data_IF_765050006033
#
_entry.id   IF_765050006033
#
_cell.length_a   1.000
_cell.length_b   1.000
_cell.length_c   1.000
_cell.angle_alpha   90.00
_cell.angle_beta   90.00
_cell.angle_gamma   90.00
#
_symmetry.space_group_name_H-M   'P 1'
#
loop_
_entity.id
_entity.type
_entity.pdbx_description
1 polymer ?
#
# COMPACT_ATOMS: atom_id res chain seq x y z
N UNK A 1 -60.73 30.48 -8.14
CA UNK A 1 -59.91 29.84 -7.12
C UNK A 1 -58.56 29.25 -8.09
N UNK A 2 -59.14 28.42 -9.08
CA UNK A 2 -57.89 27.20 -9.79
C UNK A 2 -57.03 28.42 -10.75
N UNK A 3 -57.47 29.68 -11.00
CA UNK A 3 -56.52 30.81 -12.03
C UNK A 3 -55.83 31.57 -10.88
N UNK A 4 -56.46 31.68 -9.68
CA UNK A 4 -55.20 32.34 -8.88
C UNK A 4 -54.20 31.64 -7.84
N UNK A 5 -54.26 30.66 -8.14
CA UNK A 5 -52.97 29.57 -7.57
C UNK A 5 -52.47 29.30 -8.70
N UNK A 6 -52.80 28.81 -9.86
CA UNK A 6 -51.89 29.73 -11.16
C UNK A 6 -50.96 30.43 -11.30
N UNK A 7 -51.05 31.27 -11.06
CA UNK A 7 -50.41 32.50 -10.80
C UNK A 7 -49.35 32.69 -9.73
N UNK A 8 -50.02 32.42 -8.95
CA UNK A 8 -48.65 32.85 -7.56
C UNK A 8 -48.05 31.36 -8.13
N UNK A 9 -48.32 30.05 -8.59
CA UNK A 9 -47.05 29.44 -8.87
C UNK A 9 -46.21 29.69 -9.54
N UNK A 10 -47.02 30.66 -10.63
CA UNK A 10 -45.22 31.02 -11.59
C UNK A 10 -44.42 31.99 -11.09
N UNK A 11 -45.59 33.07 -10.32
CA UNK A 11 -44.72 34.17 -9.46
C UNK A 11 -43.66 33.25 -8.66
N UNK A 12 -43.67 32.61 -8.06
CA UNK A 12 -42.68 31.75 -7.20
C UNK A 12 -41.69 31.32 -7.73
N UNK A 13 -41.67 30.25 -8.86
CA UNK A 13 -40.63 30.25 -10.10
C UNK A 13 -39.85 31.11 -10.96
N UNK A 14 -41.06 32.62 -10.74
CA UNK A 14 -39.91 33.68 -11.66
C UNK A 14 -38.79 34.25 -10.79
N UNK A 15 -38.72 34.37 -9.27
CA UNK A 15 -37.83 34.23 -7.95
C UNK A 15 -36.54 34.04 -8.01
N UNK A 16 -37.23 32.37 -8.32
CA UNK A 16 -35.99 30.96 -7.86
C UNK A 16 -34.62 31.42 -9.29
N UNK A 17 -34.35 32.45 -10.05
CA UNK A 17 -33.87 32.32 -11.56
C UNK A 17 -33.05 33.96 -10.92
N UNK A 18 -32.84 34.27 -10.09
CA UNK A 18 -32.17 35.33 -10.27
C UNK A 18 -30.51 36.02 -8.90
N UNK A 19 -30.66 34.64 -8.51
CA UNK A 19 -29.37 34.23 -7.58
C UNK A 19 -27.99 33.30 -8.10
N UNK A 20 -27.88 33.49 -9.27
CA UNK A 20 -26.23 33.00 -9.78
C UNK A 20 -25.66 34.26 -10.32
N UNK A 21 -25.11 34.94 -9.87
CA UNK A 21 -24.41 36.24 -10.01
C UNK A 21 -23.16 35.02 -10.46
N UNK A 22 -22.22 34.95 -11.54
CA UNK A 22 -21.03 33.88 -11.59
C UNK A 22 -19.93 35.06 -11.12
N UNK A 23 -19.37 34.33 -10.47
CA UNK A 23 -18.35 34.61 -9.47
C UNK A 23 -17.30 33.43 -10.98
N UNK A 24 -16.41 33.85 -11.32
CA UNK A 24 -15.13 33.81 -12.12
C UNK A 24 -14.67 32.67 -11.41
N UNK A 25 -14.63 31.24 -12.23
CA UNK A 25 -13.97 30.29 -11.41
C UNK A 25 -12.67 31.05 -11.62
N UNK A 26 -11.86 31.23 -9.68
CA UNK A 26 -10.83 30.86 -9.66
C UNK A 26 -10.46 29.59 -9.70
N UNK A 27 -9.02 29.52 -10.27
CA UNK A 27 -8.22 28.50 -10.82
C UNK A 27 -8.16 27.67 -9.97
N UNK A 28 -8.85 26.11 -9.94
CA UNK A 28 -8.83 25.23 -9.59
C UNK A 28 -7.50 25.43 -9.03
N UNK A 29 -7.62 25.05 -7.39
CA UNK A 29 -5.96 24.42 -6.68
C UNK A 29 -6.55 23.28 -6.76
N UNK A 30 -5.19 22.70 -7.45
CA UNK A 30 -4.82 21.23 -7.61
C UNK A 30 -5.08 20.74 -6.14
N UNK A 31 -5.38 19.86 -5.79
CA UNK A 31 -4.93 19.48 -4.61
C UNK A 31 -3.48 19.33 -4.02
N UNK A 32 -3.50 20.19 -3.74
CA UNK A 32 -1.88 19.71 -3.02
C UNK A 32 -1.95 18.40 -1.59
N UNK A 33 -1.13 17.51 -2.41
CA UNK A 33 -1.30 16.08 -1.53
C UNK A 33 -0.65 16.58 -0.49
N UNK A 34 -1.20 16.66 0.30
CA UNK A 34 -1.22 16.80 2.21
C UNK A 34 0.00 15.59 2.13
N UNK A 35 1.10 16.72 2.58
CA UNK A 35 2.48 15.14 2.71
C UNK A 35 2.05 14.43 3.49
N UNK A 36 2.40 12.90 3.08
CA UNK A 36 1.85 11.89 3.66
C UNK A 36 3.07 11.77 5.13
N UNK A 37 2.41 12.02 5.81
CA UNK A 37 3.18 11.94 7.15
C UNK A 37 4.59 10.94 7.36
N UNK A 38 5.51 11.72 7.19
CA UNK A 38 7.07 10.76 7.04
C UNK A 38 7.09 9.78 8.49
N UNK A 39 6.59 8.68 7.87
CA UNK A 39 6.89 7.24 8.94
C UNK A 39 7.64 7.54 9.46
N UNK A 40 8.26 8.20 11.13
CA UNK A 40 9.92 8.52 11.68
C UNK A 40 9.82 6.90 12.22
N UNK A 41 10.50 6.29 11.26
CA UNK A 41 10.91 5.11 11.71
C UNK A 41 11.68 4.86 12.85
N UNK A 42 11.24 4.66 14.31
CA UNK A 42 12.26 4.38 15.28
C UNK A 42 13.12 3.34 15.07
N UNK A 43 14.77 3.34 15.63
CA UNK A 43 15.64 2.81 15.34
C UNK A 43 14.98 1.35 16.32
N UNK A 44 14.99 -0.02 16.01
CA UNK A 44 15.10 -0.76 16.67
C UNK A 44 16.20 -2.02 16.77
N UNK A 45 16.64 -2.13 17.85
CA UNK A 45 17.71 -2.81 18.41
C UNK A 45 17.65 -4.30 19.20
N UNK A 46 18.03 -5.38 18.80
CA UNK A 46 17.84 -6.54 19.29
C UNK A 46 19.14 -7.54 19.36
N UNK A 47 19.20 -8.45 20.50
CA UNK A 47 20.05 -9.38 20.51
C UNK A 47 19.92 -10.39 19.72
N UNK A 48 20.62 -11.15 19.01
CA UNK A 48 20.93 -12.12 18.31
C UNK A 48 22.17 -13.29 18.38
N UNK A 49 21.76 -14.20 19.24
CA UNK A 49 22.88 -15.47 18.82
C UNK A 49 24.75 -14.22 19.75
N UNK A 50 24.38 -13.53 20.89
CA UNK A 50 25.18 -12.79 21.01
C UNK A 50 25.90 -11.40 20.75
N UNK A 51 24.95 -11.58 19.44
CA UNK A 51 25.53 -10.41 18.97
C UNK A 51 24.31 -9.22 18.86
N UNK A 52 24.70 -7.74 18.97
CA UNK A 52 23.88 -6.58 18.94
C UNK A 52 23.40 -5.99 17.76
N UNK A 53 22.77 -5.84 17.26
CA UNK A 53 22.09 -5.34 15.78
C UNK A 53 21.18 -4.78 15.65
N UNK A 54 21.63 -3.13 15.64
CA UNK A 54 20.49 -2.22 15.13
C UNK A 54 20.04 -1.66 13.63
N UNK A 55 18.10 -1.61 13.18
CA UNK A 55 18.10 -1.52 12.16
C UNK A 55 17.52 0.06 12.24
N UNK A 56 17.93 1.24 11.53
CA UNK A 56 18.05 2.62 11.72
C UNK A 56 16.92 3.00 11.17
N UNK A 57 16.38 2.15 9.94
CA UNK A 57 15.75 2.31 8.49
C UNK A 57 14.68 0.79 8.17
N UNK A 58 13.27 1.71 8.03
CA UNK A 58 12.62 0.51 7.33
C UNK A 58 13.75 0.13 6.29
N UNK A 59 13.12 -1.63 6.56
CA UNK A 59 13.37 -2.91 5.36
C UNK A 59 12.94 -2.04 4.52
N UNK A 60 13.34 -1.88 3.24
CA UNK A 60 12.53 -2.32 1.92
C UNK A 60 12.81 -3.01 0.84
N UNK A 61 13.93 -3.56 1.30
CA UNK A 61 14.20 -5.19 0.38
C UNK A 61 14.31 -6.44 1.75
N UNK A 62 13.69 -7.56 1.58
CA UNK A 62 14.08 -8.36 2.23
C UNK A 62 13.65 -9.93 1.54
N UNK A 63 14.94 -10.76 1.78
CA UNK A 63 15.13 -12.14 1.23
C UNK A 63 14.39 -13.08 2.31
N UNK A 64 13.79 -13.38 2.00
CA UNK A 64 12.98 -14.49 3.15
C UNK A 64 13.67 -16.08 2.63
N UNK A 65 13.91 -16.36 3.99
CA UNK A 65 14.55 -18.37 4.26
C UNK A 65 13.62 -19.08 4.58
N UNK A 66 12.77 -19.76 3.75
CA UNK A 66 11.90 -20.38 3.83
C UNK A 66 10.22 -20.34 4.00
N UNK A 67 9.38 -21.11 3.36
CA UNK A 67 7.94 -21.16 2.77
C UNK A 67 7.30 -20.32 3.82
N UNK A 68 7.20 -20.64 4.90
CA UNK A 68 6.83 -20.43 6.06
C UNK A 68 6.80 -18.66 6.33
N UNK A 69 7.89 -18.50 6.27
CA UNK A 69 8.57 -16.75 5.97
C UNK A 69 8.27 -15.85 4.98
N UNK A 70 7.94 -16.38 4.07
CA UNK A 70 7.11 -15.89 2.38
C UNK A 70 5.82 -16.09 3.03
N UNK A 71 4.95 -16.79 3.36
CA UNK A 71 3.63 -16.78 4.19
C UNK A 71 3.16 -15.81 4.95
N UNK A 72 4.31 -15.26 5.45
CA UNK A 72 3.81 -14.65 6.98
C UNK A 72 3.81 -13.01 6.19
N UNK A 73 5.02 -12.86 5.51
CA UNK A 73 5.20 -11.58 4.66
C UNK A 73 3.57 -11.42 3.59
N UNK A 74 3.60 -11.78 3.13
CA UNK A 74 2.03 -12.31 2.18
C UNK A 74 0.98 -12.19 3.26
N UNK A 75 0.64 -12.50 4.24
CA UNK A 75 -0.13 -12.47 5.46
C UNK A 75 -0.30 -10.98 5.83
N UNK A 76 1.03 -10.66 6.27
CA UNK A 76 1.23 -9.18 6.49
C UNK A 76 0.54 -8.29 5.22
N UNK A 77 0.56 -8.31 3.98
CA UNK A 77 0.71 -7.20 3.07
C UNK A 77 2.01 -6.62 2.56
N UNK A 78 2.92 -7.47 2.74
CA UNK A 78 4.12 -6.60 2.29
C UNK A 78 5.08 -8.06 1.67
N UNK A 79 4.70 -8.56 0.66
CA UNK A 79 4.87 -9.05 -0.04
C UNK A 79 5.75 -8.56 -0.89
N UNK A 80 5.22 -7.44 -1.49
CA UNK A 80 6.42 -6.00 -2.75
C UNK A 80 7.18 -5.75 -2.04
N UNK A 81 7.87 -6.27 -0.21
CA UNK A 81 9.14 -6.00 0.14
C UNK A 81 9.72 -6.84 -0.15
N UNK A 82 8.90 -8.36 -0.45
CA UNK A 82 10.28 -9.54 -0.69
C UNK A 82 11.03 -9.71 -2.20
N UNK A 83 12.12 -9.40 -2.52
CA UNK A 83 13.16 -9.40 -3.56
C UNK A 83 13.50 -10.80 -3.97
N UNK A 84 13.43 -11.59 -2.91
CA UNK A 84 13.46 -13.17 -3.20
C UNK A 84 13.05 -14.23 -2.45
N UNK A 85 13.24 -15.33 -2.47
CA UNK A 85 13.18 -16.11 -1.60
C UNK A 85 13.86 -17.32 -2.24
N UNK A 86 14.04 -18.49 -0.65
CA UNK A 86 15.07 -19.45 -0.69
C UNK A 86 14.76 -20.28 0.41
N UNK A 87 15.21 -21.32 0.48
CA UNK A 87 15.40 -22.87 1.57
C UNK A 87 13.45 -23.13 0.81
N UNK A 88 13.11 -23.03 -0.41
CA UNK A 88 11.73 -23.96 -1.05
C UNK A 88 12.01 -25.45 -0.50
N UNK A 89 12.37 -26.36 -0.07
CA UNK A 89 12.85 -27.31 0.02
C UNK A 89 11.75 -28.54 0.41
N UNK A 90 10.76 -27.43 0.75
CA UNK A 90 10.02 -28.17 1.93
C UNK A 90 9.03 -28.80 0.69
N UNK A 91 8.18 -30.16 1.43
CA UNK A 91 7.33 -30.62 0.57
C UNK A 91 5.84 -30.17 0.74
N UNK A 92 5.32 -28.91 1.49
CA UNK A 92 4.41 -28.30 1.30
C UNK A 92 4.26 -27.13 0.96
N UNK A 93 3.91 -26.83 -0.21
CA UNK A 93 3.18 -25.49 -0.89
C UNK A 93 2.91 -24.33 0.04
N UNK A 94 2.79 -23.19 -0.51
CA UNK A 94 2.13 -22.06 0.24
C UNK A 94 0.62 -22.43 0.39
N UNK A 95 -0.23 -21.85 1.38
CA UNK A 95 -1.46 -22.31 1.96
C UNK A 95 -2.55 -21.21 0.33
N UNK A 96 -2.95 -22.02 -0.14
CA UNK A 96 -3.83 -21.71 -1.44
C UNK A 96 -4.16 -20.01 -1.66
N UNK A 97 -4.13 -19.40 0.07
CA UNK A 97 -4.73 -17.69 -0.32
C UNK A 97 -3.80 -17.30 -0.74
N UNK A 98 -2.42 -17.55 -0.81
CA UNK A 98 -1.18 -17.01 -0.90
C UNK A 98 -0.46 -17.45 -1.82
N UNK A 99 -0.82 -18.53 -2.57
CA UNK A 99 -0.15 -19.32 -3.24
C UNK A 99 0.48 -18.61 -4.63
N UNK A 100 -0.55 -17.30 -5.45
CA UNK A 100 -0.24 -16.47 -6.40
C UNK A 100 1.12 -15.45 -6.03
N UNK A 101 0.90 -15.09 -4.71
CA UNK A 101 1.69 -14.11 -4.28
C UNK A 101 3.00 -14.80 -4.51
N UNK A 102 2.96 -16.27 -3.24
CA UNK A 102 3.98 -17.01 -2.77
C UNK A 102 4.95 -16.91 -4.55
N UNK A 103 4.04 -17.67 -5.50
CA UNK A 103 5.05 -17.96 -7.06
C UNK A 103 5.39 -16.60 -7.51
N UNK A 104 4.18 -15.28 -7.66
CA UNK A 104 4.67 -14.15 -8.15
C UNK A 104 6.35 -13.64 -7.46
N UNK A 105 7.01 -14.24 -6.74
CA UNK A 105 7.88 -13.68 -5.57
C UNK A 105 9.50 -15.01 -6.14
N UNK A 106 10.23 -13.86 -6.66
CA UNK A 106 11.73 -14.95 -7.87
C UNK A 106 12.41 -15.25 -6.54
N UNK A 107 12.28 -17.20 -6.89
CA UNK A 107 13.69 -18.09 -6.25
C UNK A 107 14.67 -17.80 -6.42
N UNK A 108 15.67 -17.32 -5.43
CA UNK A 108 17.17 -17.26 -5.02
C UNK A 108 17.33 -18.34 -5.34
N UNK A 109 17.33 -19.82 -4.55
CA UNK A 109 17.82 -20.89 -3.93
C UNK A 109 16.70 -21.35 -3.67
N UNK A 110 16.91 -22.99 -4.49
CA UNK A 110 16.31 -24.05 -3.26
C UNK A 110 16.20 -24.18 -1.88
N UNK A 111 17.61 -24.48 -1.78
CA UNK A 111 18.46 -24.52 -0.88
C UNK A 111 18.88 -23.06 0.22
N UNK A 112 20.04 -23.43 0.62
CA UNK A 112 20.89 -21.97 1.55
C UNK A 112 20.92 -21.15 0.19
N UNK A 113 21.24 -19.71 -0.18
CA UNK A 113 21.73 -18.82 -0.48
C UNK A 113 23.11 -18.79 -0.43
N UNK A 114 23.70 -18.63 -1.34
CA UNK A 114 25.16 -17.66 -0.85
C UNK A 114 25.04 -16.47 -0.73
N UNK A 115 26.28 -15.86 -0.24
CA UNK A 115 26.02 -14.41 -0.05
C UNK A 115 25.80 -13.74 -1.28
N UNK A 116 26.85 -14.21 -2.23
CA UNK A 116 25.95 -13.53 -4.04
C UNK A 116 25.08 -13.36 -4.39
N UNK A 117 24.63 -14.70 -3.87
CA UNK A 117 23.26 -14.36 -4.69
C UNK A 117 21.76 -13.49 -3.96
N UNK A 118 22.42 -13.19 -2.40
CA UNK A 118 22.11 -12.61 -1.70
C UNK A 118 22.07 -10.93 -2.22
N UNK A 119 23.36 -10.45 -2.47
CA UNK A 119 23.92 -9.54 -3.22
C UNK A 119 23.28 -9.02 -4.40
N UNK A 120 23.65 -9.89 -5.03
CA UNK A 120 22.77 -9.70 -7.06
C UNK A 120 21.57 -9.59 -6.87
N UNK A 121 20.60 -10.08 -6.02
CA UNK A 121 19.10 -9.68 -5.88
C UNK A 121 18.64 -8.72 -5.67
N UNK A 122 19.91 -7.29 -5.04
CA UNK A 122 19.51 -5.98 -5.16
C UNK A 122 19.63 -5.34 -3.90
#
# INVERSE_FOLDING_TARGET
>A
MKRIIAFILCLVMAFSLCACKGDEPAPSAQPTAEPTPESSYAPVSFQNHGKHSTVTVLPQKVVTAGPNCTEVFCALGLEDKVIGKCMENHSLGALPEYADAVDAIPTLSVGYPTAQQIIDSG
#
